data_IF_740259160617
#
_entry.id   IF_740259160617
#
_cell.length_a   1.000
_cell.length_b   1.000
_cell.length_c   1.000
_cell.angle_alpha   90.00
_cell.angle_beta   90.00
_cell.angle_gamma   90.00
#
_symmetry.space_group_name_H-M   'P 1'
#
loop_
_entity.id
_entity.type
_entity.pdbx_description
1 polymer ?
#
# COMPACT_ATOMS: atom_id res chain seq x y z
N UNK A 1 -42.05 -9.44 28.34
CA UNK A 1 -41.14 -7.97 27.90
C UNK A 1 -41.95 -7.68 26.73
N UNK A 2 -42.51 -6.63 27.01
CA UNK A 2 -42.95 -5.90 25.88
C UNK A 2 -41.66 -5.05 25.17
N UNK A 3 -41.47 -5.80 23.91
CA UNK A 3 -40.67 -5.19 23.41
C UNK A 3 -41.44 -3.45 22.53
N UNK A 4 -40.88 -2.59 23.72
CA UNK A 4 -41.26 -0.87 22.89
C UNK A 4 -40.16 -0.70 21.34
N UNK A 5 -41.75 -1.56 20.22
CA UNK A 5 -41.37 -1.27 18.65
C UNK A 5 -41.09 -0.08 18.68
N UNK A 6 -40.07 1.03 18.66
CA UNK A 6 -40.22 2.34 17.98
C UNK A 6 -40.05 1.97 16.96
N UNK A 7 -41.08 2.41 16.13
CA UNK A 7 -41.23 2.83 14.57
C UNK A 7 -40.59 4.34 14.31
N UNK A 8 -39.50 4.30 14.01
CA UNK A 8 -38.97 5.00 13.82
C UNK A 8 -39.42 5.87 12.19
N UNK A 9 -39.71 7.02 11.82
CA UNK A 9 -40.40 7.19 10.72
C UNK A 9 -38.92 8.40 10.18
N UNK A 10 -38.97 8.18 8.61
CA UNK A 10 -37.53 8.64 7.98
C UNK A 10 -38.07 10.20 8.05
N UNK A 11 -36.76 11.03 8.68
CA UNK A 11 -36.56 12.54 8.63
C UNK A 11 -36.67 12.88 7.11
N UNK A 12 -37.65 13.81 6.85
CA UNK A 12 -37.75 14.37 5.79
C UNK A 12 -36.57 15.94 5.40
N UNK A 13 -35.67 15.76 4.51
CA UNK A 13 -35.06 17.08 4.23
C UNK A 13 -35.00 17.95 3.00
N UNK A 14 -34.35 18.50 2.77
CA UNK A 14 -34.70 19.64 1.66
C UNK A 14 -34.28 18.82 0.36
N UNK A 15 -33.49 17.32 0.95
CA UNK A 15 -33.17 16.48 -0.54
C UNK A 15 -34.32 15.83 -0.58
N UNK A 16 -35.32 15.51 0.28
CA UNK A 16 -36.18 14.14 0.20
C UNK A 16 -35.67 13.34 1.17
N UNK A 17 -36.17 12.31 1.14
CA UNK A 17 -36.68 11.38 2.81
C UNK A 17 -35.05 10.77 3.11
N UNK A 18 -34.31 10.86 4.51
CA UNK A 18 -33.16 10.76 4.89
C UNK A 18 -33.02 9.08 4.20
N UNK A 19 -34.27 8.16 4.81
CA UNK A 19 -33.92 6.56 4.04
C UNK A 19 -33.03 6.35 2.60
N UNK A 20 -33.77 7.52 1.96
CA UNK A 20 -33.69 6.89 0.75
C UNK A 20 -32.21 7.28 0.30
N UNK A 21 -31.47 8.11 0.88
CA UNK A 21 -29.96 8.69 0.87
C UNK A 21 -29.55 7.27 1.20
N UNK A 22 -29.88 6.77 2.91
CA UNK A 22 -29.18 5.62 3.31
C UNK A 22 -29.26 4.44 3.32
N UNK A 23 -30.25 3.99 2.02
CA UNK A 23 -30.52 2.79 0.99
C UNK A 23 -29.59 3.24 0.09
N UNK A 24 -29.37 3.99 -0.52
CA UNK A 24 -28.33 4.62 -1.46
C UNK A 24 -26.86 3.95 -1.06
N UNK A 25 -26.63 4.71 0.02
CA UNK A 25 -25.42 4.65 0.38
C UNK A 25 -24.92 3.54 1.09
N UNK A 26 -26.24 2.33 1.62
CA UNK A 26 -25.82 1.41 2.45
C UNK A 26 -25.49 -0.10 1.01
N UNK A 27 -26.25 0.52 -0.28
CA UNK A 27 -26.30 -0.16 -1.49
C UNK A 27 -24.69 -0.15 -1.90
N UNK A 28 -23.88 1.08 -1.81
CA UNK A 28 -22.56 1.63 -2.23
C UNK A 28 -21.39 1.32 -1.39
N UNK A 29 -22.15 0.92 0.11
CA UNK A 29 -20.71 0.56 1.26
C UNK A 29 -20.75 -1.50 0.62
N UNK A 30 -21.90 -1.84 0.12
CA UNK A 30 -21.44 -3.33 -0.03
C UNK A 30 -21.04 -3.94 -1.42
N UNK A 31 -20.74 -2.35 -2.24
CA UNK A 31 -20.27 -2.84 -4.34
C UNK A 31 -21.41 -2.74 -4.62
N UNK A 32 -22.94 -2.49 -4.25
CA UNK A 32 -23.82 -2.71 -5.11
C UNK A 32 -24.56 -1.69 -5.11
N UNK A 33 -25.32 -1.39 -6.43
CA UNK A 33 -26.35 -0.68 -6.78
C UNK A 33 -27.58 -0.58 -6.71
N UNK A 34 -27.86 0.06 -8.04
CA UNK A 34 -29.71 0.18 -8.54
C UNK A 34 -30.57 -1.30 -8.57
N UNK A 35 -30.07 -1.77 -9.27
CA UNK A 35 -30.86 -3.11 -9.59
C UNK A 35 -30.67 -3.96 -8.67
N UNK A 36 -29.49 -4.10 -7.22
CA UNK A 36 -29.24 -4.78 -6.54
C UNK A 36 -30.46 -4.30 -4.67
N UNK A 37 -30.28 -2.88 -4.59
CA UNK A 37 -31.26 -2.11 -4.15
C UNK A 37 -33.03 -2.44 -4.78
N UNK A 38 -33.15 -2.50 -5.54
CA UNK A 38 -34.71 -3.08 -6.21
C UNK A 38 -35.64 -4.30 -5.85
N UNK A 39 -33.88 -5.31 -5.92
CA UNK A 39 -33.96 -7.01 -6.06
C UNK A 39 -34.44 -6.88 -4.34
N UNK A 40 -33.65 -6.13 -3.45
CA UNK A 40 -33.63 -5.68 -2.01
C UNK A 40 -35.25 -5.39 -1.59
N UNK A 41 -35.71 -4.25 -1.99
CA UNK A 41 -36.92 -3.96 -2.14
C UNK A 41 -37.83 -4.95 -1.95
N UNK A 42 -38.17 -5.46 -3.21
CA UNK A 42 -39.12 -6.47 -3.44
C UNK A 42 -39.15 -7.51 -2.63
N UNK A 43 -37.74 -8.24 -2.22
CA UNK A 43 -37.91 -9.41 -0.88
C UNK A 43 -38.38 -8.92 -0.43
N UNK A 44 -37.60 -7.80 0.73
CA UNK A 44 -38.67 -7.17 1.77
C UNK A 44 -39.72 -6.73 1.83
N UNK A 45 -40.70 -6.95 1.05
CA UNK A 45 -42.00 -6.13 0.48
C UNK A 45 -41.94 -4.67 0.57
N UNK A 46 -40.90 -3.86 0.39
CA UNK A 46 -40.83 -2.79 0.70
C UNK A 46 -40.96 -1.24 -0.73
N UNK A 47 -41.22 -0.59 -0.83
CA UNK A 47 -41.38 0.34 -2.30
C UNK A 47 -39.98 0.04 -3.13
N UNK A 48 -40.42 0.45 -4.35
CA UNK A 48 -39.12 0.45 -4.98
C UNK A 48 -38.43 1.58 -4.57
N UNK A 49 -36.90 1.27 -4.78
CA UNK A 49 -36.23 2.54 -4.53
C UNK A 49 -35.94 3.64 -5.56
N UNK A 50 -35.62 4.87 -4.62
CA UNK A 50 -35.95 6.04 -5.74
C UNK A 50 -35.66 6.31 -6.89
N UNK A 51 -36.27 6.69 -7.77
CA UNK A 51 -36.75 6.90 -8.81
C UNK A 51 -35.56 7.49 -9.95
N UNK A 52 -34.81 8.31 -8.81
CA UNK A 52 -33.61 9.28 -9.14
C UNK A 52 -32.38 9.11 -8.53
N UNK A 53 -32.24 7.46 -8.69
CA UNK A 53 -30.94 7.36 -8.12
C UNK A 53 -29.89 7.63 -7.82
N UNK A 54 -29.30 8.26 -9.00
CA UNK A 54 -27.94 8.89 -9.66
C UNK A 54 -28.21 10.19 -8.48
N UNK A 55 -29.10 10.86 -8.67
CA UNK A 55 -29.11 12.09 -7.79
C UNK A 55 -28.73 12.09 -6.25
N UNK A 56 -29.41 10.94 -5.47
CA UNK A 56 -28.32 10.59 -4.53
C UNK A 56 -27.58 9.81 -4.38
N UNK A 57 -26.57 9.45 -5.52
CA UNK A 57 -25.33 8.71 -5.82
C UNK A 57 -24.40 10.78 -6.00
N UNK A 58 -24.81 11.04 -6.70
CA UNK A 58 -24.08 11.99 -7.15
C UNK A 58 -24.24 13.14 -5.58
N UNK A 59 -24.94 13.20 -5.19
CA UNK A 59 -25.17 14.13 -3.74
C UNK A 59 -24.10 13.44 -2.61
N UNK A 60 -24.00 11.73 -2.43
CA UNK A 60 -23.42 11.16 -1.50
C UNK A 60 -21.97 11.03 -2.29
N UNK A 61 -21.69 11.31 -3.59
CA UNK A 61 -20.20 11.62 -4.16
C UNK A 61 -19.73 12.83 -3.59
N UNK A 62 -20.49 13.97 -3.25
CA UNK A 62 -20.14 15.26 -3.36
C UNK A 62 -19.84 15.33 -1.87
N UNK A 63 -20.41 14.78 -0.79
CA UNK A 63 -20.24 15.01 0.65
C UNK A 63 -19.18 14.03 0.84
N UNK A 64 -18.93 13.41 0.51
CA UNK A 64 -18.07 11.67 0.83
C UNK A 64 -16.46 12.70 0.66
N UNK A 65 -16.52 13.10 -1.14
CA UNK A 65 -15.38 13.87 -1.56
C UNK A 65 -14.57 14.77 -0.47
N UNK A 66 -16.06 15.72 0.25
CA UNK A 66 -15.88 16.66 0.86
C UNK A 66 -15.47 16.30 2.62
N UNK A 67 -15.65 15.07 3.39
CA UNK A 67 -15.27 14.72 3.98
C UNK A 67 -14.10 13.80 3.90
N UNK A 68 -13.82 12.89 2.75
CA UNK A 68 -12.24 12.75 2.78
C UNK A 68 -11.34 13.40 2.53
N UNK A 69 -11.43 14.42 2.03
CA UNK A 69 -10.33 15.98 2.10
C UNK A 69 -9.99 16.20 3.23
N UNK A 70 -11.17 16.78 3.98
CA UNK A 70 -11.22 17.21 5.40
C UNK A 70 -10.48 16.21 6.43
N UNK A 71 -10.52 14.76 5.87
CA UNK A 71 -10.24 13.49 7.17
C UNK A 71 -8.84 13.56 6.61
N UNK A 72 -8.19 13.52 5.31
CA UNK A 72 -6.58 13.91 4.66
C UNK A 72 -5.90 14.94 5.09
N UNK A 73 -6.83 16.11 5.31
CA UNK A 73 -6.25 17.43 6.17
C UNK A 73 -5.44 17.21 7.18
N UNK A 74 -6.85 17.01 7.99
CA UNK A 74 -6.16 16.34 9.28
C UNK A 74 -5.15 15.47 9.41
N UNK A 75 -5.42 14.30 8.73
CA UNK A 75 -4.11 13.45 8.69
C UNK A 75 -2.52 13.84 8.26
N UNK A 76 -2.62 14.55 7.58
CA UNK A 76 -1.55 15.20 7.11
C UNK A 76 -0.95 16.38 8.51
N UNK A 77 -2.31 17.36 8.96
CA UNK A 77 -1.62 18.39 10.05
C UNK A 77 -1.17 17.55 11.02
N UNK A 78 -1.46 15.90 11.61
CA UNK A 78 -1.17 15.52 11.98
C UNK A 78 0.63 14.83 12.09
N UNK A 79 0.84 14.78 10.65
CA UNK A 79 2.22 14.42 10.74
C UNK A 79 3.17 15.52 10.86
N UNK A 80 3.12 16.35 10.50
CA UNK A 80 3.82 17.47 10.42
C UNK A 80 3.90 17.91 12.13
N UNK A 81 2.73 17.50 12.56
CA UNK A 81 2.92 17.91 14.03
C UNK A 81 3.96 17.04 14.79
N UNK A 82 3.87 15.59 14.50
CA UNK A 82 4.79 14.94 14.49
C UNK A 82 6.30 14.79 14.06
N UNK A 83 6.16 15.63 13.26
CA UNK A 83 7.71 15.89 12.21
C UNK A 83 8.27 16.84 12.62
N UNK A 84 7.89 18.01 13.91
CA UNK A 84 8.63 18.92 14.31
C UNK A 84 8.41 20.22 13.47
N UNK A 85 6.63 20.21 13.35
CA UNK A 85 6.38 21.02 12.33
C UNK A 85 7.23 21.35 11.11
N UNK A 86 7.60 20.62 10.74
CA UNK A 86 8.32 20.61 9.28
C UNK A 86 7.81 19.80 8.38
N UNK A 87 6.91 20.81 7.39
CA UNK A 87 5.97 20.38 6.35
C UNK A 87 6.89 19.09 4.83
N UNK A 88 8.08 18.69 5.29
CA UNK A 88 8.39 17.82 4.49
C UNK A 88 8.06 16.13 5.36
N UNK A 89 7.06 15.82 4.85
CA UNK A 89 6.89 14.29 5.55
C UNK A 89 7.52 12.91 4.52
N UNK A 90 7.43 11.67 5.27
CA UNK A 90 8.05 11.02 4.94
C UNK A 90 6.70 9.68 4.32
N UNK A 91 6.33 9.53 3.31
CA UNK A 91 5.25 8.61 3.11
C UNK A 91 5.34 7.43 2.08
N UNK A 92 4.61 5.95 2.55
CA UNK A 92 4.45 4.93 1.46
C UNK A 92 3.79 5.03 0.48
N UNK A 93 3.81 4.66 -0.32
CA UNK A 93 2.37 4.57 -1.49
C UNK A 93 2.84 3.06 -1.75
N UNK A 94 1.26 3.38 -2.08
CA UNK A 94 0.58 1.40 -1.95
C UNK A 94 -0.33 1.76 -2.93
N UNK A 95 -1.05 0.53 -3.73
CA UNK A 95 -2.06 0.25 -4.48
C UNK A 95 -2.54 -0.87 -5.05
N UNK A 96 -3.70 -0.96 -5.57
CA UNK A 96 -4.11 -2.04 -5.80
C UNK A 96 -4.72 -1.57 -7.93
N UNK A 97 -4.27 -2.33 -8.71
CA UNK A 97 -4.63 -2.19 -10.22
C UNK A 97 -4.98 -3.61 -10.99
N UNK A 98 -6.61 -3.28 -11.41
CA UNK A 98 -7.32 -4.33 -11.89
C UNK A 98 -7.83 -3.40 -12.79
N UNK A 99 -9.15 -3.10 -13.49
CA UNK A 99 -9.95 -2.15 -14.30
C UNK A 99 -9.61 -0.67 -14.00
N UNK A 100 -9.91 -0.49 -12.51
CA UNK A 100 -9.92 0.50 -11.78
C UNK A 100 -8.99 0.48 -10.70
N UNK A 101 -7.82 1.07 -10.50
CA UNK A 101 -6.76 1.44 -9.76
C UNK A 101 -7.23 2.60 -8.72
N UNK A 102 -6.61 2.04 -7.74
CA UNK A 102 -6.32 3.58 -6.95
C UNK A 102 -4.96 3.13 -6.07
N UNK A 103 -4.33 4.06 -5.72
CA UNK A 103 -3.20 4.15 -5.15
C UNK A 103 -3.60 5.04 -3.84
N UNK A 104 -2.77 4.82 -2.84
CA UNK A 104 -2.59 5.64 -1.35
C UNK A 104 -1.10 6.23 -1.26
N UNK A 105 -1.13 7.48 -0.94
CA UNK A 105 -0.03 7.73 0.22
C UNK A 105 -0.54 7.56 1.53
N UNK A 106 0.25 7.43 2.38
CA UNK A 106 -0.24 6.95 3.58
C UNK A 106 1.31 7.56 3.99
N UNK A 107 1.06 8.65 5.37
CA UNK A 107 1.85 9.31 6.10
C UNK A 107 3.07 8.18 7.15
N UNK A 108 4.14 7.92 6.99
CA UNK A 108 5.05 6.86 7.66
C UNK A 108 4.94 6.85 8.77
N UNK A 109 4.94 8.13 9.58
CA UNK A 109 4.81 8.62 11.17
C UNK A 109 3.64 8.19 12.03
N UNK A 110 2.38 8.59 10.61
CA UNK A 110 1.30 8.33 11.72
C UNK A 110 0.09 7.02 11.31
N UNK A 111 0.93 6.48 9.63
CA UNK A 111 0.43 4.99 8.94
C UNK A 111 -1.33 5.60 8.53
N UNK A 112 -1.58 6.95 8.84
CA UNK A 112 -3.18 7.64 8.14
C UNK A 112 -2.65 7.90 6.79
N UNK A 113 -3.46 7.70 5.97
CA UNK A 113 -3.54 8.49 4.59
C UNK A 113 -4.05 9.75 4.25
N UNK A 114 -3.15 10.26 3.72
CA UNK A 114 -2.84 11.50 3.24
C UNK A 114 -3.34 12.13 1.71
N UNK A 115 -3.29 10.96 0.75
CA UNK A 115 -3.36 11.66 -0.28
C UNK A 115 -3.95 10.09 -0.96
N UNK A 116 -4.66 9.81 -2.18
CA UNK A 116 -5.02 9.10 -3.17
C UNK A 116 -5.13 9.36 -4.46
N UNK A 117 -4.91 8.53 -5.63
CA UNK A 117 -5.40 9.00 -6.67
C UNK A 117 -5.89 7.64 -7.38
N UNK A 118 -7.38 7.99 -7.72
CA UNK A 118 -7.94 7.05 -8.86
C UNK A 118 -7.69 6.71 -10.07
N UNK A 119 -7.43 5.93 -10.57
CA UNK A 119 -7.17 5.59 -12.19
C UNK A 119 -8.22 4.75 -13.31
N UNK A 120 -8.64 4.78 -14.43
CA UNK A 120 -9.69 3.66 -14.69
C UNK A 120 -9.26 3.68 -16.47
N UNK A 121 -9.14 2.26 -16.61
CA UNK A 121 -8.81 2.18 -18.24
C UNK A 121 -10.54 1.86 -18.13
N UNK A 122 -11.46 2.37 -17.57
CA UNK A 122 -12.76 1.63 -18.10
C UNK A 122 -14.11 2.44 -17.81
N UNK A 123 -14.66 3.10 -19.01
CA UNK A 123 -16.18 3.60 -19.03
C UNK A 123 -16.80 2.61 -19.48
N UNK A 124 -18.02 2.10 -18.05
CA UNK A 124 -19.25 1.51 -18.78
C UNK A 124 -19.96 2.34 -19.82
N UNK A 125 -20.24 3.85 -19.94
CA UNK A 125 -21.07 4.47 -20.52
C UNK A 125 -20.21 4.24 -21.93
N UNK A 126 -18.76 4.65 -22.29
CA UNK A 126 -18.14 4.02 -23.65
C UNK A 126 -17.94 2.83 -24.11
N UNK A 127 -18.49 1.80 -23.00
CA UNK A 127 -18.30 0.55 -24.03
C UNK A 127 -19.36 -0.04 -24.35
N UNK A 128 -20.98 1.01 -24.07
CA UNK A 128 -22.08 0.79 -23.72
C UNK A 128 -22.61 2.09 -25.08
N UNK A 129 -22.00 2.46 -25.39
CA UNK A 129 -22.67 3.82 -26.46
C UNK A 129 -21.38 4.15 -27.44
N UNK A 130 -21.58 4.01 -28.76
CA UNK A 130 -20.59 4.49 -29.74
C UNK A 130 -19.82 4.93 -29.99
N UNK A 131 -20.68 6.41 -29.67
CA UNK A 131 -20.13 8.12 -29.79
C UNK A 131 -20.57 8.89 -28.98
N UNK A 132 -19.83 9.80 -28.24
CA UNK A 132 -20.00 10.85 -26.72
C UNK A 132 -20.26 10.56 -25.86
N UNK A 133 -19.32 10.27 -24.92
CA UNK A 133 -19.37 9.88 -23.77
C UNK A 133 -19.45 10.86 -23.02
N UNK A 134 -20.60 12.15 -22.13
CA UNK A 134 -20.06 13.54 -21.64
C UNK A 134 -19.35 13.23 -20.70
N UNK A 135 -19.09 12.29 -20.22
CA UNK A 135 -19.04 12.07 -18.35
C UNK A 135 -18.12 10.76 -17.99
N UNK A 136 -16.81 10.94 -19.76
CA UNK A 136 -16.05 9.62 -19.29
C UNK A 136 -15.34 9.53 -18.38
N UNK A 137 -15.33 8.18 -17.90
CA UNK A 137 -14.65 8.02 -16.39
C UNK A 137 -12.96 7.58 -16.50
N UNK A 138 -12.77 7.22 -18.26
CA UNK A 138 -11.63 6.37 -18.25
C UNK A 138 -10.74 7.58 -17.93
N UNK A 139 -10.04 7.55 -17.35
CA UNK A 139 -8.62 8.64 -17.39
C UNK A 139 -7.43 8.38 -16.81
N UNK A 140 -7.09 6.92 -17.66
CA UNK A 140 -5.75 6.09 -17.88
C UNK A 140 -5.49 5.24 -19.10
N UNK A 141 -4.43 5.43 -19.86
CA UNK A 141 -4.02 4.39 -20.94
C UNK A 141 -2.77 3.85 -20.55
N UNK A 142 -2.76 2.87 -21.17
CA UNK A 142 -1.42 1.90 -21.03
C UNK A 142 -1.77 0.43 -20.10
N UNK A 143 -0.51 -0.50 -19.88
CA UNK A 143 -0.68 -1.02 -18.97
C UNK A 143 -1.24 -1.55 -17.52
N UNK A 144 -1.88 -2.26 -16.35
CA UNK A 144 -2.44 -1.94 -15.77
C UNK A 144 -1.48 -1.63 -14.32
N UNK A 145 -0.68 -1.99 -14.39
CA UNK A 145 0.83 -1.92 -13.54
C UNK A 145 1.76 -0.79 -13.40
N UNK A 146 0.84 0.65 -14.93
CA UNK A 146 1.49 1.42 -15.09
C UNK A 146 0.47 2.54 -14.25
N UNK A 147 -0.43 2.18 -14.06
CA UNK A 147 -1.15 3.18 -12.99
C UNK A 147 -0.66 3.44 -11.92
N UNK A 148 0.28 2.85 -11.29
CA UNK A 148 0.73 2.86 -10.14
C UNK A 148 2.09 4.17 -9.59
N UNK A 149 2.50 3.63 -11.30
CA UNK A 149 3.78 4.92 -11.19
C UNK A 149 2.89 6.19 -11.84
N UNK A 150 2.10 6.22 -12.62
CA UNK A 150 1.16 7.27 -12.99
C UNK A 150 0.09 7.98 -11.67
N UNK A 151 -0.55 7.85 -10.95
CA UNK A 151 -0.75 7.85 -9.62
C UNK A 151 0.05 8.17 -8.86
N UNK A 152 1.10 7.71 -8.35
CA UNK A 152 2.23 8.10 -7.86
C UNK A 152 2.71 9.94 -8.18
N UNK A 153 3.31 9.58 -9.33
CA UNK A 153 3.02 11.08 -9.74
C UNK A 153 2.39 12.42 -10.12
N UNK A 154 1.06 11.41 -9.98
CA UNK A 154 -0.01 12.69 -10.07
C UNK A 154 0.26 13.42 -7.91
N UNK A 155 -0.02 12.59 -7.43
CA UNK A 155 0.02 12.33 -6.26
C UNK A 155 1.06 13.59 -5.20
N UNK A 156 2.39 12.95 -5.57
CA UNK A 156 3.81 14.02 -5.80
C UNK A 156 4.03 15.29 -6.40
N UNK A 157 2.74 15.73 -7.93
CA UNK A 157 2.87 16.96 -8.52
C UNK A 157 2.01 17.47 -7.74
N UNK A 158 0.99 17.04 -6.88
CA UNK A 158 0.13 18.24 -6.29
C UNK A 158 -0.12 18.02 -4.86
N UNK A 159 0.87 17.84 -4.19
CA UNK A 159 0.94 17.53 -2.35
C UNK A 159 1.28 19.34 -2.14
N UNK A 160 2.03 20.12 -2.55
CA UNK A 160 2.28 21.58 -2.01
C UNK A 160 1.03 22.39 -2.50
N UNK A 161 0.25 21.89 -3.36
CA UNK A 161 -0.97 22.56 -3.88
C UNK A 161 -2.48 22.80 -2.78
N UNK A 162 -2.32 21.12 -3.08
CA UNK A 162 -3.46 20.68 -2.22
C UNK A 162 -3.42 19.88 -0.75
N UNK A 163 -2.28 19.77 -0.31
CA UNK A 163 -1.76 19.49 0.98
C UNK A 163 -0.51 20.06 1.84
N UNK A 164 -0.17 21.45 1.14
CA UNK A 164 0.47 21.98 1.75
C UNK A 164 1.72 21.11 2.59
N UNK A 165 2.39 20.09 1.64
CA UNK A 165 3.40 19.60 2.36
C UNK A 165 4.59 18.73 1.21
N UNK A 166 5.38 18.62 0.98
CA UNK A 166 6.18 17.85 0.22
C UNK A 166 6.73 16.32 0.57
N UNK A 167 6.65 15.61 -0.06
CA UNK A 167 7.12 14.13 0.25
C UNK A 167 8.45 13.91 0.08
N UNK A 168 9.04 13.93 1.09
CA UNK A 168 10.75 14.02 1.13
C UNK A 168 11.29 12.57 0.73
N UNK A 169 10.64 11.71 1.95
CA UNK A 169 11.23 10.30 1.43
C UNK A 169 10.15 9.17 1.10
N UNK A 170 10.54 8.28 0.23
CA UNK A 170 9.46 7.52 -0.63
C UNK A 170 9.50 5.76 -0.01
N UNK A 171 8.81 5.49 0.88
CA UNK A 171 8.46 4.10 0.77
C UNK A 171 7.65 3.27 -0.22
N UNK A 172 8.62 2.48 -0.50
CA UNK A 172 7.62 1.76 -1.80
C UNK A 172 8.05 0.47 -2.15
N UNK A 173 7.95 -0.37 -3.13
CA UNK A 173 8.06 -2.20 -3.40
C UNK A 173 9.58 -1.55 -4.13
N UNK A 174 10.51 -2.95 -4.00
CA UNK A 174 12.20 -2.55 -4.35
C UNK A 174 12.19 -2.31 -5.92
N UNK A 175 10.89 -2.71 -6.86
CA UNK A 175 11.66 -2.27 -8.16
C UNK A 175 10.15 -1.37 -8.38
N UNK A 176 10.21 -0.02 -7.83
CA UNK A 176 9.42 1.02 -7.79
C UNK A 176 9.75 1.72 -9.41
N UNK A 177 9.16 1.38 -10.22
CA UNK A 177 9.11 2.39 -11.41
C UNK A 177 8.36 3.88 -11.11
N UNK A 178 8.05 3.82 -10.38
CA UNK A 178 7.28 4.87 -9.86
C UNK A 178 8.43 5.85 -8.83
N UNK A 179 8.77 5.47 -8.25
CA UNK A 179 9.84 6.18 -7.93
C UNK A 179 10.92 7.23 -8.78
N UNK A 180 10.82 6.07 -9.58
CA UNK A 180 12.03 6.15 -11.20
C UNK A 180 11.40 7.70 -12.10
N UNK A 181 10.10 7.74 -11.81
CA UNK A 181 9.04 9.05 -12.91
C UNK A 181 9.29 9.77 -11.90
N UNK A 182 9.07 9.88 -10.45
CA UNK A 182 9.02 10.97 -9.71
C UNK A 182 10.49 11.81 -9.58
N UNK A 183 11.64 10.71 -9.63
CA UNK A 183 13.26 11.44 -9.47
C UNK A 183 13.44 11.65 -10.99
N UNK A 184 12.36 11.49 -12.12
CA UNK A 184 13.08 11.96 -13.36
C UNK A 184 12.36 13.51 -13.49
N UNK A 185 11.47 13.58 -12.86
CA UNK A 185 10.48 14.42 -12.90
C UNK A 185 10.80 15.98 -12.08
N UNK A 186 11.86 15.48 -11.09
CA UNK A 186 11.73 16.52 -10.60
C UNK A 186 11.17 17.10 -9.75
N UNK A 187 9.96 16.77 -9.30
CA UNK A 187 8.80 17.46 -8.81
C UNK A 187 8.64 18.71 -7.80
N UNK A 188 9.76 18.51 -7.47
CA UNK A 188 9.86 19.68 -6.42
C UNK A 188 11.47 20.56 -6.90
N UNK A 189 11.77 20.68 -7.60
CA UNK A 189 12.52 21.84 -8.65
C UNK A 189 14.10 20.63 -8.31
N UNK A 190 14.89 21.42 -9.10
CA UNK A 190 16.15 20.24 -9.40
C UNK A 190 17.06 20.15 -8.23
N UNK A 191 17.12 21.10 -7.11
CA UNK A 191 18.07 20.59 -6.28
C UNK A 191 17.52 19.91 -5.15
N UNK A 192 16.29 19.34 -5.59
CA UNK A 192 15.49 19.12 -3.95
C UNK A 192 14.93 17.39 -4.76
N UNK A 193 15.88 16.29 -4.57
CA UNK A 193 15.65 15.24 -4.16
C UNK A 193 14.81 14.24 -3.28
N UNK A 194 13.40 13.04 -4.31
CA UNK A 194 13.14 12.81 -2.92
C UNK A 194 14.10 11.08 -2.67
N UNK A 195 14.04 10.73 -1.09
CA UNK A 195 14.86 9.90 -0.76
C UNK A 195 14.08 8.85 -1.16
N UNK A 196 14.76 7.54 -1.38
CA UNK A 196 13.96 6.24 -1.41
C UNK A 196 14.31 5.14 -0.41
N UNK A 197 13.29 4.91 0.19
CA UNK A 197 13.36 3.86 1.84
C UNK A 197 13.11 2.87 1.36
N UNK A 198 13.43 1.63 1.84
CA UNK A 198 12.98 -0.07 1.57
C UNK A 198 12.71 -0.10 3.18
N UNK A 199 11.75 -1.30 2.68
CA UNK A 199 11.54 -2.04 4.24
C UNK A 199 11.69 -2.93 4.11
N UNK A 200 12.10 -3.36 5.37
CA UNK A 200 13.01 -4.63 6.08
C UNK A 200 12.25 -6.00 5.46
N UNK A 201 11.03 -6.08 5.16
CA UNK A 201 10.34 -7.40 4.60
C UNK A 201 10.78 -7.55 2.68
N UNK A 202 11.24 -5.97 2.39
CA UNK A 202 12.01 -6.18 0.77
C UNK A 202 13.66 -6.28 1.29
N UNK A 203 14.17 -5.97 1.56
CA UNK A 203 15.25 -6.50 2.29
C UNK A 203 15.64 -7.77 2.68
N UNK A 204 14.81 -8.29 3.00
CA UNK A 204 14.54 -9.29 3.93
C UNK A 204 14.32 -10.55 2.25
N UNK A 205 13.03 -10.33 1.52
CA UNK A 205 13.00 -10.62 0.18
C UNK A 205 14.17 -11.00 -0.73
N UNK A 206 15.18 -9.84 -0.69
CA UNK A 206 15.88 -9.53 -1.60
C UNK A 206 17.11 -10.58 -1.23
N UNK A 207 17.48 -10.98 -0.10
CA UNK A 207 18.88 -11.66 0.54
C UNK A 207 18.12 -12.91 0.36
N UNK A 208 16.81 -13.21 0.35
CA UNK A 208 16.60 -14.52 -0.29
C UNK A 208 16.70 -15.30 -2.19
N UNK A 209 16.25 -13.96 -2.56
CA UNK A 209 15.99 -14.08 -4.27
C UNK A 209 17.67 -13.97 -4.95
N UNK A 210 18.78 -13.39 -3.99
CA UNK A 210 20.66 -13.60 -4.41
C UNK A 210 20.77 -14.63 -4.17
N UNK A 211 20.39 -15.53 -2.97
CA UNK A 211 21.15 -16.57 -2.76
C UNK A 211 20.28 -17.97 -3.65
N UNK A 212 19.19 -17.64 -3.98
CA UNK A 212 18.69 -18.32 -5.21
C UNK A 212 19.06 -18.27 -6.51
N UNK A 213 19.61 -16.72 -6.60
CA UNK A 213 19.75 -16.64 -8.04
C UNK A 213 21.86 -17.23 -7.88
N UNK A 214 22.37 -17.00 -6.95
CA UNK A 214 23.52 -17.55 -6.96
C UNK A 214 23.72 -19.12 -6.97
N UNK A 215 22.39 -20.01 -6.48
CA UNK A 215 22.98 -21.12 -6.30
C UNK A 215 22.32 -21.74 -7.67
N UNK A 216 21.43 -20.84 -8.42
CA UNK A 216 21.13 -21.25 -9.65
C UNK A 216 22.42 -21.19 -10.77
N UNK A 217 22.84 -19.84 -10.33
CA UNK A 217 24.27 -19.84 -11.31
C UNK A 217 25.38 -21.04 -11.37
N UNK A 218 25.34 -21.46 -9.95
CA UNK A 218 26.57 -22.71 -9.66
C UNK A 218 26.32 -23.94 -9.05
N UNK A 219 24.98 -24.49 -10.13
CA UNK A 219 24.34 -25.53 -10.15
C UNK A 219 25.11 -26.68 -10.74
N UNK A 220 25.95 -26.40 -11.35
CA UNK A 220 26.41 -27.01 -12.61
C UNK A 220 27.97 -26.93 -12.16
N UNK A 221 28.36 -26.03 -11.41
CA UNK A 221 29.60 -26.16 -10.91
C UNK A 221 30.32 -26.93 -9.73
N UNK A 222 31.04 -27.70 -9.45
CA UNK A 222 31.81 -28.02 -8.48
C UNK A 222 32.47 -27.19 -7.25
N UNK A 223 32.20 -26.93 -6.35
CA UNK A 223 33.27 -26.13 -5.56
C UNK A 223 34.72 -26.96 -5.08
N UNK A 224 35.51 -25.84 -4.31
CA UNK A 224 36.86 -26.64 -3.95
C UNK A 224 36.74 -28.26 -3.31
N UNK A 225 35.63 -28.29 -2.78
CA UNK A 225 35.67 -29.36 -2.39
C UNK A 225 34.78 -30.95 -3.15
N UNK A 226 34.84 -30.50 -4.81
CA UNK A 226 34.16 -31.54 -5.60
C UNK A 226 32.96 -31.39 -5.63
N UNK A 227 32.19 -30.70 -4.85
CA UNK A 227 30.67 -30.92 -4.79
C UNK A 227 29.51 -29.69 -4.89
N UNK A 228 28.62 -30.08 -5.39
CA UNK A 228 27.85 -29.11 -5.77
C UNK A 228 27.47 -28.27 -4.95
N UNK A 229 26.90 -27.01 -5.02
CA UNK A 229 26.19 -25.68 -4.09
C UNK A 229 25.15 -26.39 -3.50
N UNK A 230 24.26 -26.84 -3.76
CA UNK A 230 23.16 -27.55 -3.45
C UNK A 230 23.06 -29.04 -3.52
N UNK A 231 22.21 -29.49 -2.03
CA UNK A 231 22.59 -30.57 -1.64
C UNK A 231 22.17 -30.76 -0.32
N UNK A 232 22.40 -32.10 0.51
CA UNK A 232 22.11 -32.71 2.06
C UNK A 232 23.25 -31.58 2.36
N UNK A 233 23.06 -31.01 3.47
CA UNK A 233 24.00 -30.09 4.15
C UNK A 233 24.70 -28.68 3.30
N UNK A 234 24.06 -28.58 2.64
CA UNK A 234 24.34 -27.36 1.09
C UNK A 234 23.07 -26.07 1.49
N UNK A 235 23.56 -25.87 0.46
CA UNK A 235 22.35 -24.09 0.29
C UNK A 235 21.19 -24.88 -0.05
N UNK A 236 20.15 -25.52 0.44
CA UNK A 236 18.70 -25.82 -0.04
C UNK A 236 17.78 -24.87 -0.13
N UNK A 237 17.07 -24.84 -0.42
CA UNK A 237 16.21 -24.06 -0.36
C UNK A 237 15.11 -23.64 1.28
N UNK A 238 15.30 -24.97 1.77
CA UNK A 238 14.73 -24.64 3.08
C UNK A 238 15.86 -23.48 4.18
N UNK A 239 17.67 -24.07 3.48
CA UNK A 239 18.52 -23.27 4.50
C UNK A 239 18.58 -21.64 3.70
N UNK A 240 17.90 -21.61 2.69
CA UNK A 240 17.76 -20.03 2.28
C UNK A 240 16.68 -19.36 3.05
N UNK A 241 15.50 -20.25 3.23
CA UNK A 241 14.66 -19.42 3.85
C UNK A 241 15.10 -19.25 5.19
N UNK A 242 15.40 -20.55 6.12
CA UNK A 242 16.23 -19.46 7.32
C UNK A 242 17.18 -18.69 6.98
N UNK A 243 17.80 -18.53 6.18
CA UNK A 243 18.86 -17.21 6.19
C UNK A 243 18.02 -16.17 6.29
N UNK A 244 17.02 -16.14 5.16
CA UNK A 244 16.25 -15.01 4.86
C UNK A 244 15.24 -14.56 6.48
N UNK A 245 14.67 -15.52 6.65
CA UNK A 245 14.14 -15.17 8.07
C UNK A 245 15.10 -14.45 8.97
N UNK A 246 15.83 -14.84 9.81
CA UNK A 246 17.12 -14.88 10.52
C UNK A 246 17.34 -13.38 10.11
N UNK A 247 18.02 -13.17 8.81
CA UNK A 247 18.09 -11.97 8.57
C UNK A 247 17.22 -10.59 8.74
N UNK A 248 16.09 -10.77 8.19
CA UNK A 248 14.71 -10.11 8.52
C UNK A 248 14.87 -9.88 10.06
N UNK A 249 15.25 -11.02 10.73
CA UNK A 249 14.79 -10.71 12.24
C UNK A 249 15.72 -10.04 13.03
N UNK A 250 17.33 -10.39 12.39
CA UNK A 250 18.46 -9.30 13.14
C UNK A 250 18.31 -8.00 12.75
N UNK A 251 17.36 -7.74 11.77
CA UNK A 251 17.32 -5.63 11.10
C UNK A 251 16.16 -5.53 12.35
N UNK A 252 15.16 -6.52 12.53
CA UNK A 252 13.80 -6.22 13.06
C UNK A 252 14.63 -5.82 14.73
N UNK A 253 15.59 -6.82 15.41
CA UNK A 253 15.30 -6.83 16.84
C UNK A 253 16.43 -5.60 17.16
N UNK A 254 17.11 -5.38 16.22
CA UNK A 254 18.28 -4.12 16.39
C UNK A 254 17.65 -2.79 15.81
N UNK A 255 16.65 -2.76 15.21
CA UNK A 255 15.94 -1.39 14.94
C UNK A 255 16.08 -0.15 15.85
N UNK A 256 15.88 -0.57 16.71
CA UNK A 256 15.89 0.71 17.68
C UNK A 256 17.06 0.82 18.43
N UNK A 257 18.25 0.19 18.09
CA UNK A 257 19.61 -0.32 18.86
C UNK A 257 20.44 1.00 18.82
N UNK A 258 21.46 0.28 17.57
CA UNK A 258 22.57 0.84 16.60
C UNK A 258 22.68 -0.12 15.46
N UNK A 259 22.88 0.98 14.43
CA UNK A 259 23.37 0.32 13.36
C UNK A 259 24.93 -1.10 13.25
N UNK A 260 25.94 -0.46 14.48
CA UNK A 260 26.72 -1.46 14.89
C UNK A 260 26.14 -2.85 15.60
N UNK A 261 25.02 -2.66 16.73
CA UNK A 261 24.78 -4.06 17.24
C UNK A 261 23.87 -4.59 15.65
N UNK A 262 22.93 -4.17 14.77
CA UNK A 262 22.61 -4.57 13.72
C UNK A 262 23.83 -5.39 13.05
N UNK A 263 24.42 -5.12 12.76
CA UNK A 263 25.91 -5.79 11.65
C UNK A 263 26.29 -6.90 12.31
N UNK A 264 26.22 -6.48 13.96
CA UNK A 264 27.10 -7.62 14.39
C UNK A 264 25.86 -8.97 14.65
N UNK A 265 24.78 -8.72 14.71
CA UNK A 265 23.68 -9.53 14.76
C UNK A 265 23.55 -10.14 13.13
N UNK A 266 23.70 -9.49 12.40
CA UNK A 266 23.60 -10.01 10.76
C UNK A 266 24.74 -11.10 10.31
N UNK A 267 25.79 -10.39 10.82
CA UNK A 267 27.24 -11.49 10.87
C UNK A 267 27.42 -12.33 11.47
N UNK A 268 26.86 -12.27 12.70
CA UNK A 268 26.68 -13.23 13.40
C UNK A 268 25.98 -14.50 13.10
N UNK A 269 24.77 -14.41 12.43
CA UNK A 269 24.37 -15.05 11.46
C UNK A 269 25.21 -16.51 10.34
N UNK A 270 25.88 -15.05 9.50
CA UNK A 270 27.19 -15.59 8.80
C UNK A 270 27.87 -16.65 9.58
N UNK A 271 28.75 -16.42 10.42
CA UNK A 271 29.49 -16.93 11.22
C UNK A 271 28.97 -18.54 12.03
N UNK A 272 27.76 -18.06 12.24
CA UNK A 272 27.02 -19.11 12.75
C UNK A 272 26.96 -20.63 12.00
N UNK A 273 26.75 -19.88 10.42
CA UNK A 273 26.86 -20.81 9.30
C UNK A 273 27.78 -21.56 8.67
N UNK A 274 29.25 -20.79 9.21
CA UNK A 274 30.36 -20.85 8.92
C UNK A 274 31.13 -21.79 9.99
N UNK A 275 30.15 -21.88 11.12
CA UNK A 275 31.07 -22.46 12.56
C UNK A 275 30.87 -24.31 12.47
N UNK A 276 31.62 -24.60 12.66
CA UNK A 276 32.05 -26.54 12.52
C UNK A 276 32.77 -26.80 13.39
N UNK A 277 32.57 -27.87 14.05
CA UNK A 277 33.18 -28.25 15.71
C UNK A 277 34.50 -28.09 15.72
N UNK A 278 35.29 -28.40 14.30
CA UNK A 278 36.86 -27.60 14.10
C UNK A 278 37.15 -26.64 14.30
N UNK A 279 36.32 -25.65 14.33
CA UNK A 279 36.75 -24.53 14.01
C UNK A 279 35.40 -23.44 14.45
N UNK A 280 35.22 -23.55 15.51
CA UNK A 280 33.74 -22.41 16.27
C UNK A 280 33.82 -21.16 16.02
N UNK A 281 33.25 -20.76 15.76
CA UNK A 281 32.65 -19.25 15.18
C UNK A 281 31.86 -18.30 15.69
N UNK A 282 31.39 -18.54 17.08
CA UNK A 282 30.43 -17.89 17.93
C UNK A 282 30.65 -16.46 18.83
N UNK A 283 31.78 -15.81 18.17
CA UNK A 283 31.90 -15.13 19.03
C UNK A 283 31.43 -13.23 18.54
N UNK A 284 30.41 -13.84 17.75
CA UNK A 284 29.37 -12.09 17.55
C UNK A 284 27.93 -13.01 18.45
N UNK A 285 27.29 -13.78 18.87
CA UNK A 285 26.82 -13.97 19.37
C UNK A 285 26.53 -13.30 20.97
N UNK A 286 25.45 -13.10 21.18
CA UNK A 286 24.89 -12.69 22.31
C UNK A 286 25.32 -13.74 23.54
N UNK A 287 26.15 -13.17 24.21
CA UNK A 287 26.44 -14.01 25.64
C UNK A 287 24.86 -14.13 26.02
N UNK A 288 24.38 -15.35 26.19
CA UNK A 288 22.70 -15.45 26.70
C UNK A 288 23.39 -16.91 27.74
N UNK A 289 22.43 -17.16 28.66
CA UNK A 289 22.69 -18.08 29.93
C UNK A 289 22.86 -19.30 29.42
N UNK A 290 22.70 -20.02 28.03
CA UNK A 290 22.44 -21.01 27.73
C UNK A 290 23.51 -21.21 26.39
N UNK A 291 24.65 -20.80 26.46
CA UNK A 291 25.82 -21.08 25.95
C UNK A 291 26.87 -23.27 25.57
#
# INVERSE_FOLDING_TARGET
>A
MCYSTSAMTSNISKTGYDINTRLVYAFRCIGKGKTASRAFCAVMNLPPPPAKFERFNNSLSTALEKVCSKSMMKAVEGSVSLNDNVRDISVTLDGTWQMNGVITATSLDTGKVIDFECLSKYCFTCKNKSSNCENCQKNYEGFSGGMESKGAMKIFQRSVSTRNVRYMKYLGDGDSKGYQKIRVSKVYGEEIMVEKLECIGHVQKRMGARLKTLKNKLKSTKLADGKKIAGRGRLTDAEILLIQKYYGLAIRRNASKSVTEMFKSIWAIYFHKLSTNAKPQHGLRPLGSDS
#
